data_IF_840825239013
#
_entry.id   IF_840825239013
#
_cell.length_a   1.000
_cell.length_b   1.000
_cell.length_c   1.000
_cell.angle_alpha   90.00
_cell.angle_beta   90.00
_cell.angle_gamma   90.00
#
_symmetry.space_group_name_H-M   'P 1'
#
loop_
_entity.id
_entity.type
_entity.pdbx_description
1 polymer ?
#
# COMPACT_ATOMS: atom_id res chain seq x y z
N UNK A 1 10.48 6.80 -2.90
CA UNK A 1 9.73 5.91 -3.93
C UNK A 1 10.73 4.66 -3.63
N UNK A 2 9.37 3.72 -3.56
CA UNK A 2 9.92 2.21 -3.59
C UNK A 2 8.87 1.47 -4.46
N UNK A 3 9.62 0.57 -5.19
CA UNK A 3 8.68 -0.68 -5.86
C UNK A 3 9.60 -1.85 -5.32
N UNK A 4 9.37 -2.99 -5.95
CA UNK A 4 9.74 -3.92 -6.13
C UNK A 4 11.75 -4.41 -6.93
N UNK A 5 11.30 -2.82 -8.06
CA UNK A 5 12.80 -3.01 -9.11
C UNK A 5 13.39 -1.62 -8.97
N UNK A 6 14.41 -1.90 -8.90
CA UNK A 6 15.51 -0.82 -8.23
C UNK A 6 15.53 0.11 -9.32
N UNK A 7 15.59 -0.06 -10.44
CA UNK A 7 15.58 0.53 -11.70
C UNK A 7 14.70 1.41 -11.65
N UNK A 8 13.55 0.95 -11.51
CA UNK A 8 11.76 1.16 -11.56
C UNK A 8 11.71 2.83 -10.70
N UNK A 9 12.29 2.55 -9.07
CA UNK A 9 12.50 3.28 -8.69
C UNK A 9 13.65 4.51 -8.54
N UNK A 10 14.62 3.92 -9.13
CA UNK A 10 15.79 5.30 -9.95
C UNK A 10 15.29 6.32 -10.71
N UNK A 11 14.73 5.83 -11.50
CA UNK A 11 13.83 6.25 -12.67
C UNK A 11 13.17 7.59 -12.22
N UNK A 12 11.90 6.91 -11.26
CA UNK A 12 10.93 7.42 -10.87
C UNK A 12 11.68 8.66 -9.48
N UNK A 13 13.05 8.66 -8.94
CA UNK A 13 13.29 9.30 -7.95
C UNK A 13 13.71 10.26 -9.06
N UNK A 14 14.27 10.14 -9.58
CA UNK A 14 15.62 10.85 -10.73
C UNK A 14 14.54 12.15 -10.93
N UNK A 15 13.81 11.66 -11.82
CA UNK A 15 12.12 12.25 -12.42
C UNK A 15 11.51 13.44 -11.32
N UNK A 16 11.51 13.22 -10.39
CA UNK A 16 10.98 13.62 -9.11
C UNK A 16 12.05 14.94 -8.73
N UNK A 17 13.52 14.62 -8.62
CA UNK A 17 14.31 15.46 -7.88
C UNK A 17 14.89 16.48 -9.17
N UNK A 18 14.45 16.42 -10.21
CA UNK A 18 14.90 17.16 -11.90
C UNK A 18 13.79 18.01 -11.87
N UNK A 19 12.35 17.33 -11.72
CA UNK A 19 11.36 18.40 -11.67
C UNK A 19 11.37 19.40 -10.44
N UNK A 20 11.51 19.33 -9.51
CA UNK A 20 12.36 19.92 -8.21
C UNK A 20 13.09 20.74 -8.59
N UNK A 21 14.41 19.99 -9.18
CA UNK A 21 15.95 20.84 -9.25
C UNK A 21 16.53 20.47 -7.59
N UNK A 22 16.52 19.94 -7.12
CA UNK A 22 16.97 19.68 -5.68
C UNK A 22 17.04 17.77 -5.45
N UNK A 23 17.98 17.10 -4.91
CA UNK A 23 17.39 16.12 -4.08
C UNK A 23 16.50 15.77 -3.07
N UNK A 24 14.82 15.52 -3.90
CA UNK A 24 13.72 15.66 -2.50
C UNK A 24 13.39 14.11 -2.59
N UNK A 25 13.95 13.10 -3.30
CA UNK A 25 13.55 12.14 -3.40
C UNK A 25 14.50 10.78 -3.21
N UNK A 26 14.63 10.05 -2.51
CA UNK A 26 15.44 8.37 -3.14
C UNK A 26 14.79 6.94 -3.62
N UNK A 27 15.86 6.50 -3.83
CA UNK A 27 15.27 5.10 -4.44
C UNK A 27 15.69 4.01 -3.31
N UNK A 28 15.16 3.47 -3.28
CA UNK A 28 14.72 1.53 -1.99
C UNK A 28 13.81 1.02 -2.53
N UNK A 29 14.58 -0.06 -3.36
CA UNK A 29 13.79 -1.09 -3.96
C UNK A 29 13.11 -2.35 -2.42
N UNK A 30 12.08 -2.38 -2.71
CA UNK A 30 11.50 -3.26 -1.56
C UNK A 30 10.13 -4.18 -1.99
N UNK A 31 10.69 -5.28 -1.68
CA UNK A 31 9.64 -6.23 -1.59
C UNK A 31 8.28 -6.17 -0.61
N UNK A 32 7.21 -6.47 -0.99
CA UNK A 32 6.30 -5.52 0.76
C UNK A 32 6.32 -6.97 1.50
N UNK A 33 6.47 -8.72 0.73
CA UNK A 33 6.34 -10.16 1.50
C UNK A 33 7.72 -9.97 2.11
N UNK A 34 8.74 -9.22 2.12
CA UNK A 34 9.89 -9.38 2.73
C UNK A 34 9.89 -8.13 3.96
N UNK A 35 9.73 -8.98 5.28
CA UNK A 35 9.72 -8.20 6.16
C UNK A 35 10.76 -7.16 6.37
N UNK A 36 11.97 -8.12 6.49
CA UNK A 36 13.28 -7.29 6.40
C UNK A 36 13.41 -6.27 5.50
N UNK A 37 12.92 -6.11 4.36
CA UNK A 37 12.86 -5.52 2.74
C UNK A 37 12.23 -4.14 3.52
N UNK A 38 10.96 -4.29 4.15
CA UNK A 38 10.31 -2.87 4.65
C UNK A 38 11.44 -2.70 5.69
N UNK A 39 11.61 -2.95 6.82
CA UNK A 39 12.64 -2.41 7.22
C UNK A 39 14.13 -1.78 7.28
N UNK A 40 14.69 -2.35 6.43
CA UNK A 40 15.02 -1.59 5.26
C UNK A 40 14.87 -0.39 4.73
N UNK A 41 13.43 -0.44 4.19
CA UNK A 41 12.91 1.10 3.40
C UNK A 41 13.11 2.20 4.12
N UNK A 42 12.54 1.48 5.95
CA UNK A 42 11.95 2.54 7.00
C UNK A 42 13.43 3.60 7.15
N UNK A 43 14.48 2.27 7.36
CA UNK A 43 15.97 2.74 8.04
C UNK A 43 16.41 3.79 6.99
N UNK A 44 16.57 3.68 5.69
CA UNK A 44 17.04 3.93 4.10
C UNK A 44 16.39 5.79 4.71
N UNK A 45 14.86 5.60 4.56
CA UNK A 45 14.21 6.54 4.68
C UNK A 45 14.26 7.48 5.85
N UNK A 46 14.72 7.52 7.25
CA UNK A 46 15.41 7.77 8.34
C UNK A 46 16.92 8.86 7.72
N UNK A 47 17.35 7.67 7.63
CA UNK A 47 18.73 7.86 7.22
C UNK A 47 19.19 9.17 6.50
N UNK A 48 18.12 9.19 5.49
CA UNK A 48 18.06 10.27 4.07
C UNK A 48 17.41 11.30 4.84
N UNK A 49 16.17 11.65 5.73
CA UNK A 49 15.46 12.83 5.53
C UNK A 49 14.93 12.81 7.21
N UNK A 50 15.85 11.78 8.10
CA UNK A 50 15.82 12.42 9.50
C UNK A 50 14.83 11.63 10.00
N UNK A 51 13.43 11.45 9.33
CA UNK A 51 12.29 10.78 10.23
C UNK A 51 11.09 10.94 9.12
N UNK A 52 10.46 9.98 9.33
CA UNK A 52 8.80 9.66 8.60
C UNK A 52 7.72 10.33 8.90
N UNK A 53 7.37 11.45 8.52
CA UNK A 53 5.97 12.18 9.07
C UNK A 53 4.46 11.33 8.46
N UNK A 54 4.72 11.21 7.10
CA UNK A 54 3.81 10.27 6.49
C UNK A 54 4.40 9.16 5.73
N UNK A 55 3.34 8.10 6.01
CA UNK A 55 3.45 6.75 5.55
C UNK A 55 2.20 6.50 5.18
N UNK A 56 2.34 6.16 3.16
CA UNK A 56 1.64 5.52 2.53
C UNK A 56 1.73 4.30 2.03
N UNK A 57 0.84 3.16 2.44
CA UNK A 57 0.61 1.89 2.27
C UNK A 57 0.02 1.64 0.79
N UNK A 58 0.49 1.74 -0.51
CA UNK A 58 0.20 1.63 -1.68
C UNK A 58 -0.02 0.18 -2.75
N UNK A 59 1.43 -0.36 -2.32
CA UNK A 59 1.58 -1.35 -3.02
C UNK A 59 0.66 -2.53 -2.84
N UNK A 60 0.13 -3.64 -3.73
CA UNK A 60 -0.81 -4.33 -3.31
C UNK A 60 -0.42 -5.24 -4.55
N UNK A 61 -1.12 -6.43 -4.35
CA UNK A 61 -0.91 -7.57 -5.51
C UNK A 61 -2.23 -8.35 -5.71
N UNK A 62 -2.52 -8.41 -6.97
CA UNK A 62 -4.00 -9.56 -7.23
C UNK A 62 -3.41 -10.42 -8.00
N UNK A 63 -3.30 -11.73 -7.68
CA UNK A 63 -2.68 -12.62 -8.96
C UNK A 63 -3.55 -13.43 -9.40
N UNK A 64 -4.95 -13.29 -8.69
CA UNK A 64 -5.81 -14.27 -9.30
C UNK A 64 -7.37 -13.51 -9.93
N UNK A 65 -7.78 -13.83 -10.94
CA UNK A 65 -8.95 -12.96 -11.67
C UNK A 65 -9.67 -14.52 -11.91
N UNK A 66 -10.81 -14.50 -11.13
CA UNK A 66 -11.77 -15.42 -11.29
C UNK A 66 -12.81 -15.61 -10.36
N UNK A 67 -13.80 -16.68 -10.08
CA UNK A 67 -15.04 -16.87 -9.04
C UNK A 67 -13.85 -17.30 -7.60
N UNK A 68 -14.74 -17.19 -6.61
CA UNK A 68 -14.12 -17.40 -5.42
C UNK A 68 -13.67 -19.18 -5.20
N UNK A 69 -14.21 -19.70 -5.82
CA UNK A 69 -14.36 -21.12 -6.00
C UNK A 69 -13.25 -21.67 -6.58
N UNK A 70 -12.32 -20.91 -7.36
CA UNK A 70 -11.35 -21.11 -8.18
C UNK A 70 -10.16 -20.69 -7.43
N UNK A 71 -10.07 -20.03 -6.98
CA UNK A 71 -8.79 -19.65 -6.42
C UNK A 71 -8.53 -20.66 -5.71
N UNK A 72 -6.92 -20.97 -5.71
CA UNK A 72 -6.14 -21.87 -4.56
C UNK A 72 -5.58 -20.96 -3.58
N UNK A 73 -5.55 -21.68 -2.26
CA UNK A 73 -4.96 -21.47 -0.99
C UNK A 73 -3.63 -20.36 -1.03
N UNK A 74 -2.67 -20.54 -2.08
CA UNK A 74 -1.55 -19.89 -2.35
C UNK A 74 -1.90 -18.31 -2.99
N UNK A 75 -2.99 -18.72 -3.64
CA UNK A 75 -3.07 -17.13 -4.31
C UNK A 75 -3.85 -16.37 -3.01
N UNK A 76 -4.50 -17.12 -2.54
CA UNK A 76 -5.82 -16.08 -1.44
C UNK A 76 -4.22 -16.03 -0.59
N UNK A 77 -3.74 -17.02 0.23
CA UNK A 77 -2.73 -16.35 1.30
C UNK A 77 -1.77 -15.16 0.78
N UNK A 78 -1.19 -15.14 -0.35
CA UNK A 78 -0.45 -14.49 -1.05
C UNK A 78 -0.99 -12.80 -1.05
N UNK A 79 -2.58 -12.52 -1.55
CA UNK A 79 -3.00 -11.53 -1.47
C UNK A 79 -3.42 -11.09 0.16
N UNK A 80 -3.47 -11.63 1.14
CA UNK A 80 -3.68 -11.22 1.96
C UNK A 80 -2.20 -10.90 2.86
N UNK A 81 -1.07 -11.81 2.77
CA UNK A 81 0.31 -11.56 3.12
C UNK A 81 0.64 -10.02 2.59
N UNK A 82 0.46 -9.72 1.08
CA UNK A 82 0.90 -8.74 -0.13
C UNK A 82 -0.01 -7.43 1.00
N UNK A 83 -1.20 -7.68 0.81
CA UNK A 83 -2.40 -6.47 0.82
C UNK A 83 -2.31 -5.94 2.31
N UNK A 84 -2.30 -6.81 3.39
CA UNK A 84 -2.68 -6.44 4.87
C UNK A 84 -1.64 -6.65 5.70
N UNK A 85 -1.01 -7.89 5.39
CA UNK A 85 0.07 -7.90 6.79
C UNK A 85 1.29 -7.64 6.37
N UNK A 86 1.78 -7.03 5.10
CA UNK A 86 2.62 -6.32 4.90
C UNK A 86 2.46 -4.52 5.14
N UNK A 87 1.36 -4.36 4.90
CA UNK A 87 0.58 -2.77 5.68
C UNK A 87 0.71 -2.95 7.02
N UNK A 88 0.22 -3.94 7.76
CA UNK A 88 0.51 -4.17 9.13
C UNK A 88 2.04 -3.70 9.76
N UNK A 89 2.96 -4.79 9.05
CA UNK A 89 4.40 -4.56 9.14
C UNK A 89 4.93 -3.11 9.13
N UNK A 90 5.08 -2.52 8.10
CA UNK A 90 5.46 -1.15 8.06
C UNK A 90 4.60 0.06 8.51
N UNK A 91 3.17 0.20 8.46
CA UNK A 91 2.62 0.87 9.54
C UNK A 91 3.71 1.01 11.01
N UNK A 92 3.21 -0.27 11.66
CA UNK A 92 4.06 -0.58 12.67
C UNK A 92 5.86 -0.45 13.06
N UNK A 93 6.69 -0.43 11.67
CA UNK A 93 7.85 0.47 11.18
C UNK A 93 8.39 2.04 11.64
N UNK A 94 6.73 2.41 11.33
CA UNK A 94 6.91 4.03 11.19
C UNK A 94 6.18 4.48 12.46
N UNK A 95 5.31 4.13 12.78
CA UNK A 95 4.35 4.63 13.59
C UNK A 95 5.26 5.31 15.28
N UNK A 96 5.97 4.03 15.76
CA UNK A 96 6.71 4.39 17.13
C UNK A 96 7.14 6.18 17.13
N UNK A 97 8.17 6.34 16.19
CA UNK A 97 8.62 7.79 15.88
C UNK A 97 7.37 9.05 16.02
N UNK A 98 6.59 8.48 15.03
CA UNK A 98 5.39 9.88 15.03
C UNK A 98 4.66 9.36 16.21
N UNK A 99 4.46 8.87 17.10
CA UNK A 99 3.53 8.49 18.17
C UNK A 99 4.42 9.15 19.30
N UNK A 100 5.76 9.50 19.34
CA UNK A 100 6.50 9.89 20.32
C UNK A 100 7.00 11.36 20.43
N UNK A 101 6.70 11.73 18.88
CA UNK A 101 6.73 13.08 18.71
C UNK A 101 5.47 13.72 18.64
N UNK A 102 4.39 12.67 18.65
CA UNK A 102 3.12 13.09 18.59
C UNK A 102 2.11 14.17 17.30
N UNK A 103 2.95 13.47 16.35
CA UNK A 103 2.52 13.77 15.23
C UNK A 103 2.78 13.05 13.97
N UNK A 104 1.99 12.43 13.20
CA UNK A 104 2.05 11.75 11.59
C UNK A 104 0.94 11.86 11.13
N UNK A 105 0.86 10.89 10.21
CA UNK A 105 -0.18 10.42 9.03
C UNK A 105 0.21 8.78 8.59
N UNK A 106 -1.00 8.02 8.76
CA UNK A 106 -0.66 7.09 7.90
C UNK A 106 -1.88 6.77 7.03
N UNK A 107 -1.60 6.25 5.70
CA UNK A 107 -2.59 6.54 4.45
C UNK A 107 -2.38 5.13 3.93
N UNK A 108 -3.85 4.32 3.61
CA UNK A 108 -3.79 2.64 3.47
C UNK A 108 -4.63 3.20 1.88
N UNK A 109 -4.20 2.99 1.08
CA UNK A 109 -4.82 2.82 -0.42
C UNK A 109 -5.59 1.34 -0.43
N UNK A 110 -6.92 1.45 -0.15
CA UNK A 110 -7.66 0.21 -0.69
C UNK A 110 -8.35 0.32 -1.81
N UNK A 111 -9.72 0.14 -1.80
CA UNK A 111 -10.37 0.04 -3.39
C UNK A 111 -12.07 0.14 -2.71
N UNK A 112 -12.55 0.78 -3.41
CA UNK A 112 -14.30 0.65 -3.89
C UNK A 112 -14.53 -1.37 -3.33
N UNK A 113 -14.05 -1.88 -4.24
CA UNK A 113 -14.21 -3.30 -3.93
C UNK A 113 -14.35 -3.62 -2.23
N UNK A 114 -13.62 -3.21 -1.18
CA UNK A 114 -13.64 -2.98 -0.15
C UNK A 114 -14.72 -2.53 0.65
N UNK A 115 -15.58 -1.94 0.20
CA UNK A 115 -17.06 -1.41 0.19
C UNK A 115 -18.52 -2.50 -0.23
N UNK A 116 -18.07 -3.27 -1.35
CA UNK A 116 -18.70 -4.28 -2.46
C UNK A 116 -18.19 -5.63 -2.34
N UNK A 117 -19.14 -6.81 -2.90
CA UNK A 117 -18.16 -7.70 -3.50
C UNK A 117 -18.81 -7.51 -5.23
N UNK A 118 -17.11 -8.58 -5.69
CA UNK A 118 -17.07 -8.76 -6.89
C UNK A 118 -17.35 -10.45 -7.43
N UNK A 119 -17.64 -10.32 -8.09
CA UNK A 119 -17.77 -11.72 -8.62
C UNK A 119 -15.86 -12.60 -9.24
N UNK A 120 -15.22 -11.59 -9.68
CA UNK A 120 -13.91 -12.05 -10.00
C UNK A 120 -12.70 -11.33 -9.51
N UNK A 121 -13.03 -10.22 -8.12
CA UNK A 121 -11.72 -10.12 -7.48
C UNK A 121 -12.04 -10.62 -5.83
N UNK A 122 -13.10 -11.48 -6.02
CA UNK A 122 -13.67 -11.55 -4.50
C UNK A 122 -12.27 -11.59 -3.15
N UNK A 123 -11.15 -12.08 -3.46
CA UNK A 123 -10.56 -12.37 -2.39
C UNK A 123 -9.12 -10.61 -2.66
N UNK A 124 -9.04 -10.15 -3.36
CA UNK A 124 -8.82 -8.82 -3.88
C UNK A 124 -9.80 -7.97 -2.43
N UNK A 125 -10.63 -7.85 -3.03
CA UNK A 125 -12.36 -7.02 -2.43
C UNK A 125 -11.76 -7.00 -0.38
N UNK A 126 -11.65 -9.05 0.01
CA UNK A 126 -11.83 -9.12 0.95
C UNK A 126 -10.37 -8.51 1.48
N UNK A 127 -9.12 -8.16 0.89
CA UNK A 127 -8.06 -7.41 1.51
C UNK A 127 -8.16 -6.15 1.92
N UNK A 128 -9.08 -5.66 1.06
CA UNK A 128 -9.54 -3.80 0.96
C UNK A 128 -10.04 -3.26 1.62
N UNK A 129 -11.36 -4.47 2.17
CA UNK A 129 -12.35 -4.51 3.68
C UNK A 129 -11.35 -4.54 4.90
N UNK A 130 -10.57 -5.32 5.36
CA UNK A 130 -9.58 -5.56 5.79
C UNK A 130 -8.47 -4.51 6.20
N UNK A 131 -8.22 -3.74 4.97
CA UNK A 131 -7.38 -2.67 4.57
C UNK A 131 -7.64 -1.21 5.90
N UNK A 132 -9.41 -1.00 5.56
CA UNK A 132 -10.53 -0.56 6.31
C UNK A 132 -10.44 -0.40 7.27
N UNK A 133 -10.62 -1.88 7.93
CA UNK A 133 -10.75 -2.01 9.14
C UNK A 133 -9.37 -1.89 10.04
N UNK A 134 -8.07 -2.47 9.35
CA UNK A 134 -6.97 -1.96 9.93
C UNK A 134 -6.80 -0.73 10.66
N UNK A 135 -7.31 0.23 9.45
CA UNK A 135 -7.08 1.70 9.35
C UNK A 135 -7.67 1.97 10.58
N UNK A 136 -9.29 1.38 10.85
CA UNK A 136 -10.07 1.77 12.11
C UNK A 136 -9.63 1.82 13.54
N UNK A 137 -8.52 0.37 13.34
CA UNK A 137 -8.18 -0.27 14.54
C UNK A 137 -7.01 0.70 14.89
N UNK A 138 -6.00 1.17 14.07
CA UNK A 138 -5.05 2.22 14.34
C UNK A 138 -5.54 3.65 14.66
N UNK A 139 -6.15 3.86 13.64
CA UNK A 139 -7.04 5.37 14.24
C UNK A 139 -7.34 5.46 15.84
N UNK A 140 -8.26 4.57 16.30
CA UNK A 140 -8.80 4.37 17.92
C UNK A 140 -7.47 3.83 18.24
N UNK A 141 -6.05 3.19 18.15
CA UNK A 141 -5.01 3.24 19.07
C UNK A 141 -4.17 4.17 19.23
N UNK A 142 -3.84 5.13 17.79
CA UNK A 142 -2.86 6.15 17.56
C UNK A 142 -3.45 7.51 17.84
N UNK A 143 -4.69 7.69 17.84
CA UNK A 143 -5.31 8.80 18.00
C UNK A 143 -4.96 9.75 18.85
N UNK A 144 -4.47 8.96 20.05
CA UNK A 144 -4.48 9.81 21.74
C UNK A 144 -2.80 10.54 21.56
N UNK A 145 -1.71 9.58 20.74
CA UNK A 145 -0.35 10.28 20.46
C UNK A 145 -0.79 11.27 19.07
N UNK A 146 -2.13 11.59 18.33
CA UNK A 146 -2.04 12.69 17.36
C UNK A 146 -1.39 11.98 16.34
N UNK A 147 -1.57 11.07 15.94
CA UNK A 147 -1.36 10.29 14.57
C UNK A 147 -2.21 9.71 14.21
N UNK A 148 -2.53 10.32 12.99
CA UNK A 148 -4.11 10.35 11.97
C UNK A 148 -3.88 9.05 10.74
N UNK A 149 -4.42 7.95 10.91
CA UNK A 149 -4.93 7.01 10.10
C UNK A 149 -6.38 6.83 9.56
N UNK A 150 -5.65 6.81 7.82
CA UNK A 150 -7.30 6.57 7.11
C UNK A 150 -7.07 6.02 6.02
N UNK A 151 -8.00 5.78 5.60
CA UNK A 151 -8.05 5.06 3.93
C UNK A 151 -8.78 5.77 3.04
N UNK A 152 -8.00 5.92 1.43
CA UNK A 152 -8.74 6.17 0.48
C UNK A 152 -9.08 5.12 -0.30
N UNK A 153 -10.36 4.80 -0.95
CA UNK A 153 -10.98 3.79 -1.75
C UNK A 153 -10.96 4.28 -3.24
N UNK A 154 -9.78 3.93 -3.74
CA UNK A 154 -10.40 4.31 -5.01
C UNK A 154 -10.98 3.56 -5.97
N UNK A 155 -11.74 4.25 -6.52
CA UNK A 155 -12.35 3.39 -7.61
C UNK A 155 -11.75 3.16 -8.82
N UNK A 156 -12.27 2.51 -10.36
CA UNK A 156 -11.47 2.34 -10.79
C UNK A 156 -10.44 3.19 -11.89
N UNK A 157 -9.39 2.89 -11.89
CA UNK A 157 -7.80 4.06 -11.90
C UNK A 157 -7.73 3.27 -13.68
N UNK A 158 -7.17 3.99 -14.75
CA UNK A 158 -6.31 3.50 -15.71
C UNK A 158 -5.08 3.08 -15.31
N UNK A 159 -4.61 2.16 -14.70
CA UNK A 159 -3.37 2.23 -14.40
C UNK A 159 -3.07 0.40 -15.10
N UNK A 160 -1.62 0.32 -15.20
CA UNK A 160 -1.09 -1.08 -15.57
C UNK A 160 -1.74 -2.31 -14.54
N UNK A 161 -1.94 -2.08 -13.50
CA UNK A 161 -2.38 -2.68 -12.22
C UNK A 161 -3.90 -3.31 -12.67
N UNK A 162 -4.34 -2.03 -13.02
CA UNK A 162 -5.83 -2.33 -13.31
C UNK A 162 -6.09 -2.56 -14.74
N UNK A 163 -5.25 -3.04 -15.83
CA UNK A 163 -5.43 -3.33 -17.27
C UNK A 163 -6.14 -4.50 -17.52
N UNK A 164 -6.34 -5.28 -16.83
CA UNK A 164 -7.41 -6.42 -16.85
C UNK A 164 -9.03 -6.49 -16.85
N UNK A 165 -9.68 -5.05 -15.94
CA UNK A 165 -10.17 -4.32 -16.18
C UNK A 165 -10.92 -3.29 -16.41
N UNK A 166 -9.93 -2.56 -16.97
CA UNK A 166 -10.67 -1.31 -17.70
C UNK A 166 -10.19 -1.14 -19.17
N UNK A 167 -9.27 -2.30 -19.86
CA UNK A 167 -9.33 -3.03 -20.83
C UNK A 167 -11.09 -4.28 -21.19
N UNK A 168 -11.70 -4.48 -20.46
CA UNK A 168 -12.89 -5.22 -20.57
C UNK A 168 -14.45 -4.56 -20.94
N UNK A 169 -14.41 -4.12 -22.11
CA UNK A 169 -15.90 -3.44 -21.89
C UNK A 169 -17.12 -3.46 -21.42
N UNK A 170 -17.28 -4.90 -20.72
CA UNK A 170 -17.90 -5.21 -20.18
C UNK A 170 -17.98 -5.44 -19.17
N UNK A 171 -17.04 -4.96 -18.24
CA UNK A 171 -16.41 -4.67 -16.94
C UNK A 171 -16.62 -3.02 -16.68
N UNK A 172 -16.40 -2.50 -18.00
CA UNK A 172 -16.60 -0.90 -17.42
C UNK A 172 -17.93 -0.40 -17.61
N UNK A 173 -19.49 -1.54 -17.92
CA UNK A 173 -19.94 -1.07 -17.66
C UNK A 173 -21.08 -1.22 -16.55
N UNK A 174 -20.39 -2.57 -15.84
CA UNK A 174 -20.83 -2.40 -14.29
C UNK A 174 -20.66 -1.85 -13.50
#
# INVERSE_FOLDING_TARGET
VSSRKQDACDAAAAEINDKLGRKAAIAVAANIAAKQALQNLVDETNRAFGKIDICICNAASNPYFGPMSGITDDQFMKILQNNIVSNHWLINMCAPQMRERRDGAVIIISSVGGLKGSPVIGAYDISKAADMQLARNLAVEFGADNVRVNTIAPGLVQTDFAKALWENPEILKA
#
